data_IF_854398098365
#
_entry.id   IF_854398098365
#
_cell.length_a   1.000
_cell.length_b   1.000
_cell.length_c   1.000
_cell.angle_alpha   90.00
_cell.angle_beta   90.00
_cell.angle_gamma   90.00
#
_symmetry.space_group_name_H-M   'P 1'
#
loop_
_entity.id
_entity.type
_entity.pdbx_description
1 polymer ?
#
# COMPACT_ATOMS: atom_id res chain seq x y z
N UNK A 1 -8.53 -9.94 -6.65
CA UNK A 1 -7.36 -9.63 -6.48
C UNK A 1 -6.32 -10.96 -6.65
N UNK A 2 -5.30 -10.73 -7.31
CA UNK A 2 -3.85 -11.23 -6.95
C UNK A 2 -2.98 -10.08 -6.46
N UNK A 3 -2.29 -11.28 -5.26
CA UNK A 3 -1.13 -10.59 -4.22
C UNK A 3 0.08 -11.54 -4.32
N UNK A 4 1.16 -11.25 -4.43
CA UNK A 4 2.16 -11.57 -3.93
C UNK A 4 3.10 -11.17 -2.77
N UNK A 5 2.71 -11.24 -1.85
CA UNK A 5 4.20 -10.96 -0.21
C UNK A 5 5.17 -11.52 0.04
N UNK A 6 5.95 -10.69 0.81
CA UNK A 6 6.67 -11.18 0.64
C UNK A 6 7.78 -10.99 2.57
N UNK A 7 7.69 -11.57 2.96
CA UNK A 7 7.55 -11.09 5.03
C UNK A 7 9.25 -11.70 5.44
N UNK A 8 9.42 -10.79 5.88
CA UNK A 8 10.65 -11.54 7.02
C UNK A 8 10.37 -13.15 7.76
N UNK A 9 10.93 -13.98 7.84
CA UNK A 9 10.33 -15.14 8.61
C UNK A 9 11.56 -14.69 9.67
N UNK A 10 12.26 -14.15 9.90
CA UNK A 10 13.14 -13.70 11.29
C UNK A 10 12.36 -12.96 12.34
N UNK A 11 11.12 -12.06 11.45
CA UNK A 11 10.16 -11.25 12.41
C UNK A 11 9.09 -12.27 12.34
N UNK A 12 8.76 -12.42 11.79
CA UNK A 12 6.91 -13.64 11.59
C UNK A 12 7.44 -14.40 11.38
N UNK A 13 8.22 -15.38 12.55
CA UNK A 13 7.90 -16.64 12.33
C UNK A 13 7.04 -17.70 13.08
N UNK A 14 5.91 -17.07 13.22
CA UNK A 14 4.65 -17.72 13.53
C UNK A 14 3.49 -17.53 12.41
N UNK A 15 3.91 -16.76 11.23
CA UNK A 15 3.26 -16.50 10.33
C UNK A 15 2.22 -17.72 10.04
N UNK A 16 1.02 -17.87 9.95
CA UNK A 16 -0.33 -18.63 9.20
C UNK A 16 -0.93 -18.70 8.42
N UNK A 17 -1.66 -19.66 7.66
CA UNK A 17 -2.36 -19.04 6.80
C UNK A 17 -3.74 -18.66 7.94
N UNK A 18 -3.91 -18.88 8.30
CA UNK A 18 -5.03 -18.17 9.36
C UNK A 18 -4.62 -16.58 9.39
N UNK A 19 -3.27 -16.47 9.48
CA UNK A 19 -3.36 -14.85 9.90
C UNK A 19 -3.20 -14.51 8.56
N UNK A 20 -2.87 -14.55 7.43
CA UNK A 20 -3.43 -14.69 6.32
C UNK A 20 -4.72 -14.44 5.64
N UNK A 21 -5.85 -15.51 5.62
CA UNK A 21 -7.05 -14.87 5.68
C UNK A 21 -7.96 -13.80 5.92
N UNK A 22 -6.78 -13.74 7.61
CA UNK A 22 -7.24 -12.45 7.74
C UNK A 22 -6.67 -10.82 7.63
N UNK A 23 -5.94 -10.73 8.55
CA UNK A 23 -5.44 -9.26 7.94
C UNK A 23 -3.94 -9.32 8.39
N UNK A 24 -2.98 -9.40 7.38
CA UNK A 24 -1.08 -9.07 8.06
C UNK A 24 -1.02 -8.16 8.80
N UNK A 25 -1.88 -6.96 8.60
CA UNK A 25 -0.86 -5.71 9.38
C UNK A 25 -1.96 -6.01 10.90
N UNK A 26 -3.04 -6.60 10.69
CA UNK A 26 -3.44 -7.03 12.18
C UNK A 26 -2.33 -8.15 12.85
N UNK A 27 -1.92 -8.82 12.30
CA UNK A 27 -0.87 -9.41 13.00
C UNK A 27 0.24 -9.02 12.89
N UNK A 28 1.00 -7.99 12.19
CA UNK A 28 2.06 -7.50 12.77
C UNK A 28 2.13 -6.48 13.69
N UNK A 29 0.57 -5.55 14.23
CA UNK A 29 0.67 -4.84 15.21
C UNK A 29 0.19 -5.43 16.46
N UNK A 30 -0.41 -6.38 15.85
CA UNK A 30 -1.40 -7.07 17.72
C UNK A 30 -1.14 -7.89 18.14
N UNK A 31 -0.31 -8.96 17.67
CA UNK A 31 0.50 -10.46 17.65
C UNK A 31 2.15 -9.94 17.68
N UNK A 32 2.43 -9.34 16.83
CA UNK A 32 4.28 -9.43 17.16
C UNK A 32 4.45 -7.97 17.61
N UNK A 33 3.53 -7.02 18.25
CA UNK A 33 3.82 -6.05 18.87
C UNK A 33 4.60 -4.50 17.84
N UNK A 34 4.56 -4.66 16.77
CA UNK A 34 5.07 -3.42 15.65
C UNK A 34 4.64 -2.78 15.14
N UNK A 35 4.45 -1.74 15.68
CA UNK A 35 3.62 -0.71 14.90
C UNK A 35 4.01 -0.29 13.75
N UNK A 36 3.55 0.06 12.61
CA UNK A 36 3.53 0.22 11.35
C UNK A 36 3.67 1.57 11.20
N UNK A 37 4.80 2.15 10.70
CA UNK A 37 4.93 3.68 10.53
C UNK A 37 4.28 4.71 9.37
N UNK A 38 4.48 3.95 8.14
CA UNK A 38 4.15 4.05 6.84
C UNK A 38 4.32 2.92 5.54
N UNK A 39 4.06 3.30 4.36
CA UNK A 39 3.54 2.55 2.92
C UNK A 39 4.29 3.14 2.12
N UNK A 40 5.31 3.10 1.57
CA UNK A 40 5.46 3.31 -0.12
C UNK A 40 5.09 2.84 -1.15
N UNK A 41 3.77 2.92 -1.43
CA UNK A 41 3.09 2.46 -2.71
C UNK A 41 3.54 3.44 -4.07
N UNK A 42 3.68 2.55 -5.09
CA UNK A 42 3.94 2.43 -6.48
C UNK A 42 2.51 2.22 -7.70
N UNK A 43 1.99 2.57 -8.54
CA UNK A 43 1.17 2.15 -8.97
C UNK A 43 1.43 2.28 -10.48
N UNK A 44 1.02 0.58 -11.34
CA UNK A 44 1.77 0.60 -12.60
C UNK A 44 0.50 0.47 -13.35
N UNK A 45 0.31 0.64 -14.33
CA UNK A 45 -0.48 0.09 -15.27
C UNK A 45 0.27 -0.66 -16.23
N UNK A 46 -0.60 -2.01 -16.30
CA UNK A 46 -0.05 -3.27 -16.28
C UNK A 46 -1.34 -3.99 -17.79
N UNK A 47 -0.93 -4.79 -18.41
CA UNK A 47 -1.67 -5.91 -19.69
C UNK A 47 -1.62 -6.93 -18.90
N UNK A 48 -2.74 -7.80 -18.75
CA UNK A 48 -2.83 -9.09 -18.53
C UNK A 48 -1.65 -10.28 -19.28
N UNK A 49 -0.49 -10.60 -18.44
CA UNK A 49 -0.34 -12.07 -19.87
C UNK A 49 -1.10 -13.39 -19.48
N UNK A 50 -0.80 -14.34 -20.24
CA UNK A 50 -1.48 -15.34 -20.45
C UNK A 50 -1.31 -16.05 -18.82
N UNK A 51 -0.86 -15.92 -18.01
CA UNK A 51 -0.71 -16.53 -16.37
C UNK A 51 -1.12 -15.36 -15.46
N UNK A 52 -1.12 -13.67 -15.64
CA UNK A 52 -1.70 -13.46 -14.66
C UNK A 52 -3.71 -13.19 -14.95
N UNK A 53 -3.77 -13.26 -16.20
CA UNK A 53 -5.33 -13.40 -16.84
C UNK A 53 -5.62 -14.50 -16.39
N UNK A 54 -5.10 -16.01 -16.69
CA UNK A 54 -5.22 -17.27 -15.71
C UNK A 54 -5.73 -17.01 -14.49
N UNK A 55 -4.94 -16.35 -13.30
CA UNK A 55 -4.95 -16.32 -11.91
C UNK A 55 -6.15 -15.49 -11.38
N UNK A 56 -6.65 -14.59 -12.67
CA UNK A 56 -7.25 -13.10 -12.65
C UNK A 56 -8.50 -13.82 -12.91
N UNK A 57 -9.09 -14.29 -13.73
CA UNK A 57 -10.01 -14.71 -14.27
C UNK A 57 -10.66 -13.62 -15.45
N UNK A 58 -9.46 -12.97 -16.26
CA UNK A 58 -9.87 -11.71 -17.30
C UNK A 58 -9.34 -12.37 -18.45
N UNK A 59 -9.67 -11.59 -19.78
CA UNK A 59 -9.25 -12.08 -21.10
C UNK A 59 -7.50 -11.28 -21.18
N UNK A 60 -6.88 -12.09 -21.78
CA UNK A 60 -5.47 -10.97 -22.09
C UNK A 60 -5.32 -10.08 -22.61
N UNK A 61 -4.57 -9.39 -22.12
CA UNK A 61 -4.49 -7.90 -22.37
C UNK A 61 -5.25 -7.28 -21.80
N UNK A 62 -6.26 -7.99 -20.95
CA UNK A 62 -6.91 -6.96 -20.01
C UNK A 62 -6.07 -6.01 -19.32
N UNK A 63 -6.58 -4.15 -19.55
CA UNK A 63 -5.88 -3.16 -18.60
C UNK A 63 -5.85 -3.95 -17.01
N UNK A 64 -4.73 -3.75 -16.13
CA UNK A 64 -4.63 -4.26 -14.41
C UNK A 64 -3.80 -2.98 -14.31
N UNK A 65 -4.50 -2.67 -12.83
CA UNK A 65 -3.51 -1.61 -11.96
C UNK A 65 -2.06 -2.59 -11.46
N UNK A 66 -1.01 -2.70 -11.53
CA UNK A 66 0.00 -3.17 -10.35
C UNK A 66 0.19 -1.91 -9.26
N UNK A 67 0.02 -2.37 -8.19
CA UNK A 67 0.21 -2.00 -7.19
C UNK A 67 1.42 -2.38 -6.28
N UNK A 68 2.47 -1.82 -6.06
CA UNK A 68 3.30 -2.64 -4.97
C UNK A 68 3.56 -1.87 -3.89
N UNK A 69 3.77 -2.31 -3.00
CA UNK A 69 3.32 -1.66 -1.13
C UNK A 69 4.89 -2.25 -0.52
N UNK A 70 5.38 -1.58 0.05
CA UNK A 70 6.60 -1.16 0.85
C UNK A 70 6.65 -0.64 2.43
N UNK A 71 6.15 -1.74 3.40
CA UNK A 71 5.78 -1.31 4.56
C UNK A 71 7.13 -1.23 5.55
N UNK A 72 6.81 -0.33 6.54
CA UNK A 72 8.03 0.17 7.41
C UNK A 72 7.32 0.24 9.00
N UNK A 73 7.94 -0.15 9.96
CA UNK A 73 7.86 0.06 11.77
C UNK A 73 8.45 1.34 11.53
N UNK A 74 7.99 1.97 12.93
CA UNK A 74 8.28 3.54 13.10
C UNK A 74 9.97 3.54 13.12
N UNK A 75 10.43 1.94 13.95
CA UNK A 75 11.84 1.95 13.70
C UNK A 75 12.74 2.42 12.68
N UNK A 76 11.92 1.63 11.61
CA UNK A 76 12.64 1.80 10.18
C UNK A 76 12.71 0.56 9.64
N UNK A 77 12.39 -0.74 10.12
CA UNK A 77 12.50 -1.88 10.21
C UNK A 77 11.48 -2.42 9.26
N UNK A 78 12.32 -2.67 7.63
CA UNK A 78 11.44 -3.93 6.91
C UNK A 78 10.08 -4.42 7.19
N UNK A 79 9.24 -4.47 6.99
CA UNK A 79 7.96 -5.74 7.65
C UNK A 79 7.29 -6.34 6.03
N UNK A 80 7.33 -5.50 5.00
CA UNK A 80 6.45 -6.14 4.01
C UNK A 80 6.85 -5.61 2.77
N UNK A 81 7.07 -6.35 1.74
CA UNK A 81 6.56 -6.27 -0.03
C UNK A 81 6.02 -6.94 -0.38
N UNK A 82 4.92 -6.01 -0.89
CA UNK A 82 3.48 -6.74 -1.63
C UNK A 82 3.81 -6.15 -3.20
N UNK A 83 3.21 -7.11 -4.24
CA UNK A 83 3.23 -7.09 -5.30
C UNK A 83 1.44 -7.32 -5.73
N UNK A 84 0.35 -6.42 -5.99
CA UNK A 84 -0.83 -6.52 -5.73
C UNK A 84 -1.32 -6.14 -7.29
N UNK A 85 -2.39 -7.37 -7.84
CA UNK A 85 -2.63 -7.00 -9.32
C UNK A 85 -4.49 -6.56 -8.82
N UNK A 86 -4.80 -5.91 -9.40
CA UNK A 86 -6.67 -5.34 -9.45
C UNK A 86 -6.91 -5.10 -10.93
N UNK A 87 -8.26 -5.52 -11.52
CA UNK A 87 -8.63 -5.17 -12.41
C UNK A 87 -9.14 -3.47 -12.43
N UNK A 88 -9.01 -2.99 -13.47
CA UNK A 88 -9.12 -1.51 -13.33
C UNK A 88 -10.47 -1.44 -13.40
N UNK A 89 -11.50 -1.96 -14.00
CA UNK A 89 -12.79 -2.14 -13.98
C UNK A 89 -13.22 -2.42 -12.33
N UNK A 90 -12.96 -2.75 -11.00
CA UNK A 90 -13.22 -2.88 -9.86
C UNK A 90 -12.88 -2.35 -9.01
N UNK A 91 -12.13 -1.72 -9.54
CA UNK A 91 -11.00 -0.91 -8.03
C UNK A 91 -9.93 0.54 -8.87
N UNK A 92 -10.87 1.50 -8.41
CA UNK A 92 -10.48 2.89 -8.99
C UNK A 92 -9.67 4.06 -7.63
N UNK A 93 -8.78 4.44 -8.11
CA UNK A 93 -7.96 5.31 -7.04
C UNK A 93 -8.44 6.98 -7.42
N UNK A 94 -9.10 7.96 -6.41
CA UNK A 94 -9.19 8.83 -6.80
C UNK A 94 -8.33 9.54 -5.75
N UNK A 95 -7.93 10.73 -5.56
CA UNK A 95 -6.66 11.79 -5.16
C UNK A 95 -7.27 13.03 -5.13
N UNK A 96 -7.80 14.18 -4.06
CA UNK A 96 -7.91 15.49 -4.22
C UNK A 96 -6.56 16.38 -3.78
N UNK A 97 -5.58 16.56 -4.81
CA UNK A 97 -4.92 16.94 -4.21
C UNK A 97 -4.52 18.44 -4.42
N UNK A 98 -4.78 19.16 -2.93
CA UNK A 98 -4.71 20.50 -3.13
C UNK A 98 -3.42 20.91 -3.29
N UNK A 99 -3.46 22.13 -4.36
CA UNK A 99 -2.10 22.71 -4.28
C UNK A 99 -1.79 24.35 -3.42
N UNK A 100 -0.74 24.17 -2.69
CA UNK A 100 -0.47 25.23 -1.58
C UNK A 100 0.27 25.78 -2.90
N UNK A 101 -0.13 27.31 -2.44
CA UNK A 101 0.65 28.69 -3.09
C UNK A 101 1.58 29.40 -1.83
N UNK A 102 2.77 29.33 -2.66
CA UNK A 102 3.94 29.64 -1.64
C UNK A 102 3.71 31.02 -0.67
N UNK A 103 2.88 31.96 -1.44
CA UNK A 103 2.34 32.98 -0.32
C UNK A 103 1.19 32.70 0.67
N UNK A 104 0.49 32.07 0.52
CA UNK A 104 -0.04 30.99 2.04
C UNK A 104 0.70 30.97 2.95
N UNK A 105 2.05 30.24 2.44
CA UNK A 105 2.78 29.85 3.33
C UNK A 105 4.03 31.03 4.02
N UNK A 106 3.88 32.27 3.49
CA UNK A 106 4.24 33.83 4.12
C UNK A 106 3.20 34.19 4.92
N UNK A 107 1.65 34.28 4.55
CA UNK A 107 0.92 35.53 5.04
C UNK A 107 0.62 35.16 6.77
N UNK A 108 1.43 33.94 7.03
CA UNK A 108 0.85 32.90 8.38
C UNK A 108 2.23 33.17 9.54
N UNK A 109 1.78 33.24 10.72
CA UNK A 109 3.38 32.80 11.59
C UNK A 109 3.33 31.05 11.56
N UNK A 110 4.93 30.76 11.60
CA UNK A 110 5.04 29.37 11.35
C UNK A 110 3.98 28.37 12.17
N UNK A 111 3.57 28.66 13.27
CA UNK A 111 2.57 27.65 14.41
C UNK A 111 1.64 27.58 13.79
N UNK A 112 1.00 28.31 12.73
CA UNK A 112 -0.57 28.29 12.18
C UNK A 112 -0.59 27.27 11.03
N UNK A 113 0.37 26.82 10.03
CA UNK A 113 0.73 25.66 9.28
C UNK A 113 0.10 24.67 9.35
N UNK A 114 0.23 24.02 10.70
CA UNK A 114 -0.30 22.38 11.22
C UNK A 114 -1.95 22.50 11.02
N UNK A 115 -2.53 23.50 10.85
CA UNK A 115 -3.97 23.58 10.60
C UNK A 115 -4.05 23.68 9.29
N UNK A 116 -3.36 24.11 8.42
CA UNK A 116 -4.23 23.76 6.95
C UNK A 116 -3.43 22.71 5.95
N UNK A 117 -2.26 21.83 6.21
CA UNK A 117 -2.07 21.04 6.07
C UNK A 117 -2.30 19.44 6.25
N UNK A 118 -3.82 19.58 7.31
CA UNK A 118 -4.43 18.25 7.88
C UNK A 118 -5.62 18.79 7.61
N UNK A 119 -6.33 18.00 6.67
CA UNK A 119 -8.02 17.72 6.34
C UNK A 119 -8.04 17.39 5.29
#
# INVERSE_FOLDING_TARGET
MLEDSFMPVKLFRILSLAHLEGSKFDYIEKECGITISGNYESLTPVLADKQLAGYMNVPEQTPLLRITSLSYSDSGEFLNYSVMFRNTSDYQVDYHLRRIHPEDLLAHPPEQHRQWLGG
#
